data_IF_795926879352
#
_entry.id   IF_795926879352
#
_cell.length_a   1.000
_cell.length_b   1.000
_cell.length_c   1.000
_cell.angle_alpha   90.00
_cell.angle_beta   90.00
_cell.angle_gamma   90.00
#
_symmetry.space_group_name_H-M   'P 1'
#
loop_
_entity.id
_entity.type
_entity.pdbx_description
1 polymer ?
#
# COMPACT_ATOMS: atom_id res chain seq x y z
N UNK A 1 -43.79 19.02 -14.37
CA UNK A 1 -43.55 19.49 -15.52
C UNK A 1 -42.31 20.52 -14.66
N UNK A 2 -41.54 20.24 -14.64
CA UNK A 2 -40.14 21.23 -14.20
C UNK A 2 -39.03 20.29 -14.38
N UNK A 3 -38.16 20.58 -15.66
CA UNK A 3 -36.96 19.52 -15.67
C UNK A 3 -35.61 20.47 -15.02
N UNK A 4 -34.69 19.15 -14.79
CA UNK A 4 -33.95 19.87 -13.76
C UNK A 4 -32.62 19.09 -14.80
N UNK A 5 -32.02 20.51 -15.21
CA UNK A 5 -30.80 20.90 -16.28
C UNK A 5 -29.20 20.13 -15.41
N UNK A 6 -29.25 19.17 -16.99
CA UNK A 6 -27.52 18.45 -16.94
C UNK A 6 -26.59 19.23 -17.63
N UNK A 7 -26.10 20.07 -16.78
CA UNK A 7 -25.13 20.84 -16.83
C UNK A 7 -24.45 20.96 -16.42
N UNK A 8 -23.16 20.75 -15.43
CA UNK A 8 -21.90 21.43 -15.00
C UNK A 8 -20.93 20.15 -14.57
N UNK A 9 -20.64 18.95 -15.32
CA UNK A 9 -19.40 18.16 -14.73
C UNK A 9 -18.14 18.97 -15.30
N UNK A 10 -17.68 20.09 -14.40
CA UNK A 10 -16.52 20.27 -14.21
C UNK A 10 -15.30 19.29 -13.96
N UNK A 11 -14.51 18.76 -14.43
CA UNK A 11 -13.38 18.57 -14.52
C UNK A 11 -12.54 19.06 -13.20
N UNK A 12 -12.45 18.55 -11.89
CA UNK A 12 -11.83 19.40 -11.20
C UNK A 12 -10.54 17.93 -10.94
N UNK A 13 -9.26 18.69 -11.74
CA UNK A 13 -7.84 17.44 -10.89
C UNK A 13 -7.89 17.19 -9.48
N UNK A 14 -7.83 15.88 -9.22
CA UNK A 14 -7.87 15.41 -7.88
C UNK A 14 -6.83 15.94 -7.04
N UNK A 15 -7.54 16.96 -6.48
CA UNK A 15 -6.46 18.17 -5.25
C UNK A 15 -6.97 17.70 -4.02
N UNK A 16 -6.69 17.00 -3.31
CA UNK A 16 -6.53 16.32 -1.50
C UNK A 16 -6.43 15.23 -1.37
N UNK A 17 -5.09 14.90 -0.57
CA UNK A 17 -4.75 13.83 0.14
C UNK A 17 -5.81 14.08 1.01
N UNK A 18 -6.76 12.67 0.91
CA UNK A 18 -8.01 12.72 1.65
C UNK A 18 -7.53 11.68 2.88
N UNK A 19 -7.68 12.24 4.16
CA UNK A 19 -7.02 11.73 5.33
C UNK A 19 -8.52 11.36 6.01
N UNK A 20 -8.55 9.98 6.57
CA UNK A 20 -9.83 9.88 6.74
C UNK A 20 -9.93 9.98 8.87
N UNK A 21 -10.68 10.94 9.21
CA UNK A 21 -10.46 11.10 10.72
C UNK A 21 -11.82 10.24 11.30
N UNK A 22 -11.76 8.89 11.46
CA UNK A 22 -12.17 8.10 12.85
C UNK A 22 -11.56 7.05 13.72
N UNK A 23 -12.04 7.56 15.19
CA UNK A 23 -11.37 7.03 16.32
C UNK A 23 -10.41 6.84 15.80
N UNK A 24 -9.02 7.71 16.37
CA UNK A 24 -7.67 7.75 16.83
C UNK A 24 -6.88 6.87 16.10
N UNK A 25 -6.77 6.82 14.74
CA UNK A 25 -5.90 6.54 13.95
C UNK A 25 -6.01 7.51 12.92
N UNK A 26 -4.61 8.14 12.41
CA UNK A 26 -4.30 8.94 11.98
C UNK A 26 -3.38 7.86 10.07
N UNK A 27 -3.84 8.04 9.28
CA UNK A 27 -3.30 7.28 8.12
C UNK A 27 -2.89 7.72 6.54
N UNK A 28 -2.12 7.09 6.21
CA UNK A 28 -1.89 7.22 4.75
C UNK A 28 -3.12 6.37 3.81
N UNK A 29 -3.81 6.63 2.83
CA UNK A 29 -4.38 5.83 1.88
C UNK A 29 -3.36 5.94 0.16
N UNK A 30 -3.36 4.53 0.12
CA UNK A 30 -2.81 4.75 -1.77
C UNK A 30 -3.58 3.93 -2.80
N UNK A 31 -4.18 4.64 -3.56
CA UNK A 31 -4.39 4.01 -4.05
C UNK A 31 -4.42 3.92 -6.13
N UNK A 32 -3.52 4.96 -6.01
CA UNK A 32 -2.58 5.46 -7.18
C UNK A 32 -1.40 4.39 -7.16
N UNK A 33 -0.37 3.80 -8.33
CA UNK A 33 0.60 3.40 -8.50
C UNK A 33 1.63 4.72 -9.69
N UNK A 34 1.83 5.62 -8.51
CA UNK A 34 2.69 6.56 -9.10
C UNK A 34 3.80 6.62 -8.17
N UNK A 35 4.59 7.31 -8.51
CA UNK A 35 6.10 8.23 -7.87
C UNK A 35 5.68 9.00 -7.28
N UNK A 36 5.74 9.04 -5.80
CA UNK A 36 4.92 10.13 -5.09
C UNK A 36 5.86 10.53 -3.79
N UNK A 37 5.45 11.44 -2.53
CA UNK A 37 5.95 11.82 -1.28
C UNK A 37 4.80 12.13 -0.52
N UNK A 38 5.13 11.88 0.57
CA UNK A 38 3.47 12.34 1.43
C UNK A 38 4.23 12.73 2.77
N UNK A 39 3.94 13.54 3.36
CA UNK A 39 4.70 14.45 4.54
C UNK A 39 2.97 14.20 5.64
N UNK A 40 3.49 13.29 6.74
CA UNK A 40 2.16 12.96 7.98
C UNK A 40 2.70 13.71 8.88
N UNK A 41 2.11 14.25 10.15
CA UNK A 41 2.44 14.65 11.02
C UNK A 41 1.70 14.16 12.04
N UNK A 42 2.30 13.29 13.26
CA UNK A 42 1.52 12.97 14.76
C UNK A 42 1.96 13.74 15.32
N UNK A 43 1.22 13.81 16.54
CA UNK A 43 1.23 14.74 17.90
C UNK A 43 2.58 14.81 17.92
N UNK A 44 3.97 13.80 18.11
CA UNK A 44 4.85 13.93 18.27
C UNK A 44 5.92 13.95 17.34
N UNK A 45 5.66 13.75 16.16
CA UNK A 45 6.75 13.21 15.00
C UNK A 45 5.96 13.25 13.34
N UNK A 46 7.09 13.73 13.14
CA UNK A 46 7.06 13.80 11.40
C UNK A 46 7.55 13.03 10.73
N UNK A 47 6.67 12.48 10.08
CA UNK A 47 7.00 11.50 8.83
C UNK A 47 6.71 11.49 7.61
N UNK A 48 7.98 11.69 6.57
CA UNK A 48 7.94 11.38 5.08
C UNK A 48 8.57 10.12 4.38
N UNK A 49 6.88 9.73 3.75
CA UNK A 49 7.00 8.59 3.54
C UNK A 49 7.14 8.69 1.60
N UNK A 50 8.14 8.23 0.76
CA UNK A 50 8.02 7.76 -0.58
C UNK A 50 8.10 6.81 -0.91
N UNK A 51 6.74 7.17 -1.56
CA UNK A 51 6.93 5.85 -2.31
C UNK A 51 7.59 6.21 -3.63
N UNK A 52 7.80 4.65 -4.28
CA UNK A 52 8.33 4.34 -5.50
C UNK A 52 7.53 3.08 -5.95
N UNK A 53 7.39 3.41 -7.65
CA UNK A 53 7.05 2.39 -8.22
C UNK A 53 8.30 1.73 -9.65
N UNK A 54 8.78 0.45 -8.94
CA UNK A 54 9.42 -0.28 -9.80
C UNK A 54 9.04 -1.38 -10.44
N UNK A 55 9.11 -1.34 -11.68
CA UNK A 55 8.83 -2.40 -13.20
C UNK A 55 9.68 -2.77 -13.70
N UNK A 56 10.43 -3.98 -12.75
CA UNK A 56 11.63 -4.88 -13.51
C UNK A 56 10.99 -5.90 -14.63
N UNK A 57 9.58 -6.06 -15.21
CA UNK A 57 8.84 -7.27 -15.57
C UNK A 57 7.52 -6.40 -15.89
N UNK A 58 7.14 -7.03 -17.69
CA UNK A 58 5.45 -6.28 -17.57
C UNK A 58 4.90 -7.01 -17.01
N UNK A 59 4.96 -8.30 -16.63
CA UNK A 59 3.90 -9.00 -15.38
C UNK A 59 3.95 -8.62 -14.06
N UNK A 60 4.60 -7.19 -13.67
CA UNK A 60 4.30 -6.99 -12.57
C UNK A 60 5.25 -5.87 -11.96
N UNK A 61 4.36 -5.26 -10.56
CA UNK A 61 4.62 -4.01 -10.32
C UNK A 61 5.29 -4.16 -8.90
N UNK A 62 6.20 -3.45 -8.05
CA UNK A 62 6.50 -3.02 -6.76
C UNK A 62 6.42 -2.40 -6.75
N UNK A 63 5.45 -1.55 -5.17
CA UNK A 63 5.31 -0.18 -4.74
C UNK A 63 5.93 -0.47 -3.77
N UNK A 64 7.07 0.51 -3.84
CA UNK A 64 7.90 0.52 -2.64
C UNK A 64 7.44 1.63 -1.92
N UNK A 65 7.47 1.98 -0.34
CA UNK A 65 7.53 2.91 0.49
C UNK A 65 8.78 3.23 1.40
N UNK A 66 9.68 4.04 1.74
CA UNK A 66 10.33 4.48 2.50
C UNK A 66 10.29 4.93 3.76
N UNK A 67 9.86 4.93 5.07
CA UNK A 67 10.07 6.38 5.76
C UNK A 67 10.54 6.83 6.38
N UNK A 68 10.92 7.90 6.77
CA UNK A 68 11.87 9.26 7.22
C UNK A 68 10.60 9.25 8.34
N UNK A 69 11.82 9.30 9.61
CA UNK A 69 10.62 9.64 10.52
C UNK A 69 11.69 10.71 11.19
N UNK A 70 11.01 11.91 12.44
CA UNK A 70 11.95 12.45 13.18
C UNK A 70 12.39 11.50 14.55
N UNK A 71 11.17 10.86 15.00
CA UNK A 71 11.09 9.73 15.72
C UNK A 71 10.61 8.57 15.55
N UNK A 72 10.49 7.71 16.01
CA UNK A 72 9.54 6.35 15.50
C UNK A 72 7.78 6.67 16.27
N UNK A 73 7.17 6.49 14.90
CA UNK A 73 5.59 6.85 14.60
C UNK A 73 4.87 5.85 13.99
N UNK A 74 3.83 5.73 14.77
CA UNK A 74 2.94 4.89 14.94
C UNK A 74 1.60 5.18 13.73
N UNK A 75 1.55 4.93 12.57
CA UNK A 75 0.03 4.94 11.77
C UNK A 75 -0.30 3.74 11.20
N UNK A 76 -1.55 4.26 9.92
CA UNK A 76 -1.70 3.40 9.66
C UNK A 76 -1.35 3.43 8.03
N UNK A 77 -0.72 2.35 7.33
CA UNK A 77 -0.94 2.33 5.67
C UNK A 77 -1.97 1.83 4.93
N UNK A 78 -2.90 2.00 4.01
CA UNK A 78 -3.82 1.63 3.63
C UNK A 78 -3.52 1.32 1.82
N UNK A 79 -3.45 0.24 1.52
CA UNK A 79 -2.81 0.13 -0.32
C UNK A 79 -3.88 -0.62 -0.66
N UNK A 80 -4.20 0.02 -1.90
CA UNK A 80 -5.16 -0.39 -2.34
C UNK A 80 -4.48 -1.49 -3.30
N UNK A 81 -5.31 -2.94 -3.60
CA UNK A 81 -4.67 -4.08 -4.13
C UNK A 81 -5.58 -3.47 -5.73
N UNK A 82 -4.31 -4.20 -6.91
CA UNK A 82 -5.00 -4.17 -8.02
C UNK A 82 -6.17 -4.75 -8.48
N UNK A 83 -7.25 -4.74 -8.81
CA UNK A 83 -8.45 -5.45 -9.04
C UNK A 83 -8.04 -6.61 -10.30
N UNK A 84 -7.15 -6.20 -11.05
CA UNK A 84 -6.19 -7.34 -11.94
C UNK A 84 -5.22 -8.46 -11.50
N UNK A 85 -4.78 -7.96 -10.33
CA UNK A 85 -3.56 -8.82 -9.86
C UNK A 85 -4.00 -10.30 -9.90
N UNK A 86 -3.33 -11.42 -10.02
CA UNK A 86 -3.79 -13.15 -9.73
C UNK A 86 -3.16 -13.13 -8.70
N UNK A 87 -1.70 -12.18 -7.87
CA UNK A 87 -1.41 -12.41 -6.70
C UNK A 87 -0.53 -11.47 -6.18
N UNK A 88 -0.29 -11.45 -4.63
CA UNK A 88 0.59 -10.53 -4.09
C UNK A 88 0.98 -11.10 -3.12
N UNK A 89 2.18 -10.04 -2.54
CA UNK A 89 2.79 -10.16 -1.98
C UNK A 89 2.94 -9.13 -0.77
N UNK A 90 3.73 -8.68 0.97
CA UNK A 90 4.03 -7.75 1.31
C UNK A 90 5.11 -7.71 1.99
N UNK A 91 6.14 -7.18 2.04
CA UNK A 91 7.20 -7.77 2.63
C UNK A 91 7.39 -6.25 3.56
N UNK A 92 8.16 -6.26 4.98
CA UNK A 92 8.99 -5.23 5.21
C UNK A 92 10.23 -5.41 5.58
N UNK A 93 11.19 -4.62 5.39
CA UNK A 93 12.37 -4.85 5.36
C UNK A 93 13.05 -5.84 5.13
N UNK A 94 12.33 -6.04 3.79
CA UNK A 94 12.47 -7.33 2.95
C UNK A 94 12.03 -8.80 3.56
N UNK A 95 11.85 -8.96 4.79
CA UNK A 95 11.22 -9.95 5.34
C UNK A 95 9.28 -10.15 4.88
N UNK A 96 8.97 -11.26 4.36
CA UNK A 96 7.63 -11.49 4.52
C UNK A 96 6.52 -10.45 5.51
N UNK A 97 5.75 -10.21 5.34
CA UNK A 97 4.81 -9.64 6.15
C UNK A 97 3.40 -10.20 5.92
N UNK A 98 2.77 -10.36 4.90
CA UNK A 98 1.94 -10.77 4.14
C UNK A 98 1.59 -11.70 2.94
N UNK A 99 1.75 -13.48 2.99
CA UNK A 99 2.03 -14.55 1.73
C UNK A 99 0.85 -13.81 0.88
N UNK A 100 1.19 -15.12 -0.14
CA UNK A 100 0.42 -15.09 -1.45
C UNK A 100 -1.34 -15.08 -0.88
N UNK A 101 -1.85 -14.49 -1.24
CA UNK A 101 -3.51 -15.19 -1.57
C UNK A 101 -4.06 -15.90 -2.60
N UNK A 102 -3.36 -16.50 -3.98
CA UNK A 102 -4.00 -17.38 -4.67
C UNK A 102 -2.74 -18.64 -4.50
N UNK A 103 -2.69 -19.97 -4.97
CA UNK A 103 -2.23 -20.82 -5.16
C UNK A 103 -1.79 -20.72 -6.60
N UNK A 104 -1.72 -19.77 -7.04
CA UNK A 104 -0.98 -19.63 -8.52
C UNK A 104 -0.06 -18.87 -8.54
N UNK A 105 0.98 -19.26 -8.09
CA UNK A 105 2.50 -18.52 -7.91
C UNK A 105 3.29 -17.96 -9.08
N UNK A 106 3.78 -16.63 -9.07
CA UNK A 106 4.26 -16.37 -10.13
C UNK A 106 5.50 -17.15 -10.68
N UNK A 107 6.29 -17.20 -11.59
CA UNK A 107 7.07 -18.18 -12.32
C UNK A 107 8.62 -18.16 -11.35
N UNK A 108 9.00 -16.60 -11.40
CA UNK A 108 10.22 -15.85 -10.98
C UNK A 108 9.35 -14.63 -9.88
N UNK A 109 8.90 -14.96 -8.61
CA UNK A 109 9.13 -13.57 -7.29
C UNK A 109 10.10 -13.45 -7.38
N UNK A 110 9.66 -11.35 -6.49
CA UNK A 110 10.96 -10.88 -5.82
C UNK A 110 11.52 -11.87 -4.89
N UNK A 111 12.74 -11.36 -4.32
CA UNK A 111 13.42 -12.46 -3.54
C UNK A 111 12.30 -11.62 -2.28
N UNK A 112 12.22 -12.09 -1.35
CA UNK A 112 11.73 -11.92 -0.12
C UNK A 112 11.72 -13.27 1.25
N UNK A 113 12.52 -12.75 1.74
CA UNK A 113 13.00 -13.56 3.68
C UNK A 113 11.79 -14.09 3.98
N UNK A 114 11.68 -15.67 3.83
CA UNK A 114 10.37 -15.98 4.52
C UNK A 114 10.87 -15.98 6.02
N UNK A 115 9.07 -16.13 6.77
CA UNK A 115 9.76 -16.27 7.88
C UNK A 115 9.92 -17.73 8.79
N UNK A 116 11.11 -17.69 9.58
CA UNK A 116 11.25 -18.85 10.42
C UNK A 116 10.34 -19.85 10.85
N UNK A 117 9.25 -19.46 10.90
CA UNK A 117 8.02 -19.73 12.01
C UNK A 117 7.01 -20.65 10.97
N UNK A 118 6.97 -21.99 11.24
CA UNK A 118 6.20 -22.92 10.30
C UNK A 118 4.58 -22.64 10.76
N UNK A 119 4.07 -21.90 10.65
CA UNK A 119 2.58 -21.75 10.77
C UNK A 119 1.80 -22.72 9.19
N UNK A 120 1.44 -23.80 9.58
CA UNK A 120 0.79 -24.16 8.81
C UNK A 120 -0.47 -23.69 7.83
N UNK A 121 -1.05 -23.01 8.53
CA UNK A 121 -2.26 -22.12 7.71
C UNK A 121 -2.05 -20.52 7.76
N UNK A 122 -0.80 -20.63 6.70
CA UNK A 122 -0.89 -18.73 5.86
C UNK A 122 -1.79 -18.57 5.49
N UNK A 123 -3.06 -17.65 6.18
CA UNK A 123 -4.52 -16.84 5.38
C UNK A 123 -3.53 -15.53 5.03
N UNK A 124 -3.47 -15.37 3.60
CA UNK A 124 -3.23 -14.08 3.81
C UNK A 124 -4.27 -13.08 4.07
N UNK A 125 -4.21 -11.82 4.18
CA UNK A 125 -5.28 -11.14 3.94
C UNK A 125 -5.66 -10.15 2.86
N UNK A 126 -4.70 -10.24 1.94
CA UNK A 126 -4.68 -9.59 0.19
C UNK A 126 -6.16 -10.21 -0.26
N UNK A 127 -6.78 -9.07 -0.73
CA UNK A 127 -7.44 -9.79 -2.13
C UNK A 127 -7.83 -8.03 -2.83
N UNK A 128 -8.06 -8.72 -4.45
CA UNK A 128 -8.09 -7.67 -5.39
C UNK A 128 -9.13 -6.72 -5.33
N UNK A 129 -8.98 -5.52 -5.60
CA UNK A 129 -9.97 -4.16 -5.56
C UNK A 129 -10.27 -3.93 -3.90
N UNK A 130 -9.61 -4.72 -3.25
CA UNK A 130 -9.39 -4.28 -1.26
C UNK A 130 -8.58 -2.96 -0.78
N UNK A 131 -8.27 -2.73 -0.19
CA UNK A 131 -7.30 -2.28 0.88
C UNK A 131 -6.58 -3.21 1.44
N UNK A 132 -5.86 -3.05 1.75
CA UNK A 132 -4.62 -3.76 2.64
C UNK A 132 -4.52 -2.59 3.79
N UNK A 133 -4.70 -2.86 4.90
CA UNK A 133 -4.05 -2.27 6.34
C UNK A 133 -3.08 -2.53 6.69
N UNK A 134 -1.85 -2.08 7.12
CA UNK A 134 -0.80 -2.25 7.33
C UNK A 134 -0.46 -1.01 8.66
N UNK A 135 -0.54 -1.92 9.71
CA UNK A 135 -0.53 -0.60 11.43
C UNK A 135 0.65 -1.03 11.73
N UNK A 136 2.03 -0.64 11.84
CA UNK A 136 3.25 -0.87 12.74
C UNK A 136 3.48 0.77 13.09
N UNK A 137 4.37 0.47 14.00
CA UNK A 137 5.19 1.61 14.83
C UNK A 137 6.54 1.79 13.32
N UNK A 138 6.88 2.43 12.81
CA UNK A 138 7.43 2.99 11.42
C UNK A 138 9.01 3.67 12.45
N UNK A 139 9.62 2.96 11.72
CA UNK A 139 11.10 3.65 12.00
C UNK A 139 11.47 3.96 10.55
N UNK A 140 12.77 4.85 11.20
CA UNK A 140 13.86 5.60 9.99
C UNK A 140 14.64 4.59 9.51
N UNK A 141 14.29 4.23 8.03
CA UNK A 141 14.97 3.51 6.87
C UNK A 141 13.99 2.38 6.99
N UNK A 142 12.73 2.02 7.36
CA UNK A 142 12.23 1.08 7.39
C UNK A 142 11.32 1.18 5.71
N UNK A 143 11.33 0.12 5.17
CA UNK A 143 10.81 -0.28 3.77
C UNK A 143 9.86 -1.28 3.63
N UNK A 144 8.51 -0.87 3.36
CA UNK A 144 7.34 -1.38 2.93
C UNK A 144 7.50 -1.57 1.62
N UNK A 145 7.12 -3.10 0.80
CA UNK A 145 7.30 -3.00 -0.49
C UNK A 145 5.55 -4.09 -0.66
N UNK A 146 5.02 -3.69 -1.80
CA UNK A 146 3.86 -4.46 -1.70
C UNK A 146 4.38 -4.87 -3.53
N UNK A 147 4.22 -6.32 -3.41
CA UNK A 147 4.50 -6.87 -5.00
C UNK A 147 3.09 -7.15 -5.49
N UNK A 148 3.02 -6.86 -6.79
CA UNK A 148 1.93 -7.26 -7.46
C UNK A 148 2.05 -7.94 -8.75
N UNK A 149 1.58 -8.85 -9.17
CA UNK A 149 1.38 -10.06 -10.42
C UNK A 149 0.30 -10.17 -11.13
N UNK A 150 0.45 -9.80 -12.66
CA UNK A 150 -0.53 -9.72 -13.31
C UNK A 150 -0.31 -10.78 -14.67
N UNK A 151 -1.42 -11.56 -14.88
CA UNK A 151 -1.40 -12.26 -16.35
C UNK A 151 -1.61 -11.29 -17.78
#
# INVERSE_FOLDING_TARGET
>A
MTDIDIQSINNSEPTGNTFITGDIFEGLIVSEYVDNKYEISTDDASVIVTQKVISQAPDRICLGFLFQCTQPARFRLDVLIPENCYNAIVSLNDHELVGYFSKDLPENPEYVIKPSCDGKDKVSTLKPGEFQSINFRWETGDVLKFFFYFK
#
